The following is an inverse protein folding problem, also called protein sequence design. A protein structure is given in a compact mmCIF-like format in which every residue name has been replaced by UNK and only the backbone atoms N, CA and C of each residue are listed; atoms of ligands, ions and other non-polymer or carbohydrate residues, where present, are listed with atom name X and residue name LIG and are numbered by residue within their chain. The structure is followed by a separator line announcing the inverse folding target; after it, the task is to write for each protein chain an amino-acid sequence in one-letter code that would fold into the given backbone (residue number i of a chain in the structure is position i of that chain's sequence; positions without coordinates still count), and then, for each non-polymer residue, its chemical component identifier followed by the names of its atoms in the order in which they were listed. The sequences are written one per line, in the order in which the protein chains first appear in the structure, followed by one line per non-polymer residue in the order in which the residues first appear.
data_IF_072558742452
#
_entry.id   IF_072558742452
#
_cell.length_a   1.000
_cell.length_b   1.000
_cell.length_c   1.000
_cell.angle_alpha   90.00
_cell.angle_beta   90.00
_cell.angle_gamma   90.00
#
_symmetry.space_group_name_H-M   'P 1'
#
loop_
_entity.id
_entity.type
_entity.pdbx_description
1 polymer ?
#
# COMPACT_ATOMS: atom_id res chain seq x y z
N UNK A 1 -21.01 26.67 -56.54
CA UNK A 1 -20.16 27.17 -55.36
C UNK A 1 -20.67 26.41 -54.06
N UNK A 2 -19.23 25.93 -53.40
CA UNK A 2 -19.67 25.24 -51.98
C UNK A 2 -19.57 26.39 -50.69
N UNK A 3 -20.32 26.53 -50.20
CA UNK A 3 -20.54 27.04 -49.18
C UNK A 3 -19.47 26.28 -48.42
N UNK A 4 -18.31 27.14 -47.52
CA UNK A 4 -17.82 27.28 -46.69
C UNK A 4 -18.77 27.32 -45.51
N UNK A 5 -18.58 26.15 -44.35
CA UNK A 5 -19.16 26.29 -43.20
C UNK A 5 -18.20 27.05 -42.33
N UNK A 6 -18.39 28.08 -42.22
CA UNK A 6 -17.66 29.35 -40.94
C UNK A 6 -18.33 28.36 -39.60
N UNK A 7 -17.13 27.69 -38.93
CA UNK A 7 -17.45 27.21 -37.69
C UNK A 7 -16.76 28.10 -37.30
N UNK A 8 -17.66 28.73 -36.27
CA UNK A 8 -17.47 30.02 -35.14
C UNK A 8 -16.64 29.13 -34.11
N UNK A 9 -15.45 29.04 -33.24
CA UNK A 9 -15.09 28.45 -32.43
C UNK A 9 -16.19 29.48 -31.10
N UNK A 10 -16.96 29.01 -31.06
CA UNK A 10 -17.37 29.51 -29.82
C UNK A 10 -16.49 29.35 -29.00
N UNK A 11 -16.31 30.34 -27.70
CA UNK A 11 -15.29 30.28 -26.75
C UNK A 11 -16.15 29.80 -25.40
N UNK A 12 -15.48 28.90 -24.80
CA UNK A 12 -15.59 27.83 -23.96
C UNK A 12 -16.02 28.89 -22.56
N UNK A 13 -17.36 28.78 -21.90
CA UNK A 13 -17.38 29.71 -20.93
C UNK A 13 -16.82 28.98 -19.61
N UNK A 14 -16.53 29.48 -18.54
CA UNK A 14 -15.46 29.33 -17.57
C UNK A 14 -15.71 27.94 -16.89
N UNK A 15 -17.07 27.37 -17.10
CA UNK A 15 -17.92 26.23 -16.46
C UNK A 15 -17.02 25.03 -17.10
N UNK A 16 -17.28 25.42 -18.82
CA UNK A 16 -16.89 24.35 -19.66
C UNK A 16 -15.87 24.15 -20.46
N UNK A 17 -15.24 25.28 -19.72
CA UNK A 17 -13.38 24.68 -19.95
C UNK A 17 -13.51 24.25 -18.56
N UNK A 18 -13.57 24.35 -16.73
CA UNK A 18 -13.35 23.53 -16.40
C UNK A 18 -13.87 22.08 -16.60
N UNK A 19 -14.86 21.56 -16.75
CA UNK A 19 -15.21 20.58 -17.16
C UNK A 19 -13.86 19.83 -18.02
N UNK A 20 -13.78 20.69 -19.09
CA UNK A 20 -13.55 20.08 -19.69
C UNK A 20 -11.62 19.31 -19.31
N UNK A 21 -11.51 20.52 -18.27
CA UNK A 21 -10.04 20.09 -17.65
C UNK A 21 -10.10 18.96 -17.21
N UNK A 22 -11.09 19.08 -16.64
CA UNK A 22 -11.08 18.22 -15.33
C UNK A 22 -11.66 16.12 -15.91
N UNK A 23 -12.40 16.69 -17.49
CA UNK A 23 -13.04 15.30 -18.35
C UNK A 23 -11.16 14.57 -18.50
N UNK A 24 -10.39 15.84 -18.84
CA UNK A 24 -9.03 15.69 -19.72
C UNK A 24 -7.96 14.43 -18.56
N UNK A 25 -8.40 14.93 -17.38
CA UNK A 25 -7.48 15.18 -16.21
C UNK A 25 -8.15 13.20 -15.79
N UNK A 26 -9.36 13.19 -15.98
CA UNK A 26 -9.82 11.97 -15.64
C UNK A 26 -9.32 10.54 -16.77
N UNK A 27 -8.98 11.21 -18.20
CA UNK A 27 -8.84 10.06 -18.74
C UNK A 27 -7.33 9.97 -19.19
N UNK A 28 -6.48 10.53 -18.13
CA UNK A 28 -5.22 10.17 -18.03
C UNK A 28 -5.20 8.90 -17.13
N UNK A 29 -3.99 7.56 -17.43
CA UNK A 29 -3.87 6.65 -17.13
C UNK A 29 -2.91 6.92 -15.76
N UNK A 30 -3.40 5.93 -14.67
CA UNK A 30 -2.16 6.57 -13.58
C UNK A 30 -0.67 6.64 -13.84
N UNK A 31 0.07 5.95 -14.62
CA UNK A 31 0.80 6.27 -15.05
C UNK A 31 1.23 7.76 -15.47
N UNK A 32 0.64 8.33 -16.21
CA UNK A 32 0.53 9.82 -16.94
C UNK A 32 0.22 10.64 -15.75
N UNK A 33 -0.63 10.19 -14.70
CA UNK A 33 -0.83 11.41 -13.46
C UNK A 33 -0.42 11.18 -12.63
N UNK A 34 0.66 10.28 -12.75
CA UNK A 34 2.05 10.38 -11.53
C UNK A 34 3.27 10.68 -12.17
N UNK A 35 3.47 10.90 -12.79
CA UNK A 35 4.57 10.79 -14.42
C UNK A 35 5.60 9.82 -14.21
N UNK A 36 4.91 8.50 -14.33
CA UNK A 36 5.78 7.45 -13.91
C UNK A 36 6.26 6.73 -15.20
N UNK A 37 6.49 7.58 -16.06
CA UNK A 37 6.80 6.45 -17.61
C UNK A 37 8.41 6.29 -17.66
N UNK A 38 8.66 6.94 -16.45
CA UNK A 38 10.26 6.26 -16.75
C UNK A 38 10.83 5.46 -15.06
N UNK A 39 9.20 4.91 -14.67
CA UNK A 39 9.48 3.94 -13.99
C UNK A 39 10.17 2.50 -14.81
N UNK A 40 10.91 1.49 -14.22
CA UNK A 40 11.22 0.09 -14.44
C UNK A 40 9.83 -0.57 -14.90
N UNK A 41 9.48 -1.19 -16.10
CA UNK A 41 8.17 -1.95 -16.50
C UNK A 41 7.90 -2.35 -15.20
N UNK A 42 8.48 -3.68 -14.36
CA UNK A 42 7.72 -4.04 -13.26
C UNK A 42 7.03 -3.04 -12.30
N UNK A 43 7.24 -2.15 -12.46
CA UNK A 43 6.84 -0.92 -11.59
C UNK A 43 5.53 -0.80 -12.62
N UNK A 44 5.42 -0.16 -13.44
CA UNK A 44 4.25 -0.11 -14.37
C UNK A 44 3.44 -1.20 -14.48
N UNK A 45 3.86 -2.48 -14.94
CA UNK A 45 3.10 -3.44 -14.47
C UNK A 45 2.24 -3.50 -12.68
N UNK A 46 2.87 -3.44 -12.08
CA UNK A 46 2.41 -2.79 -10.60
C UNK A 46 1.36 -2.13 -10.67
N UNK A 47 0.88 -0.82 -11.25
CA UNK A 47 0.07 0.50 -11.71
C UNK A 47 -0.38 0.29 -12.51
N UNK A 48 -0.36 -0.72 -13.47
CA UNK A 48 -1.49 -1.39 -14.44
C UNK A 48 -2.53 -2.25 -14.22
N UNK A 49 -1.96 -3.00 -13.66
CA UNK A 49 -3.13 -3.91 -12.57
C UNK A 49 -4.29 -3.44 -11.48
N UNK A 50 -4.28 -2.04 -11.79
CA UNK A 50 -5.03 -1.26 -10.67
C UNK A 50 -4.85 -1.27 -9.40
N UNK A 51 -5.41 -0.38 -8.62
CA UNK A 51 -5.01 -0.09 -7.17
C UNK A 51 -6.25 -0.68 -6.24
N UNK A 52 -6.00 -0.91 -4.98
CA UNK A 52 -6.99 -1.41 -3.90
C UNK A 52 -6.74 -3.18 -4.01
N UNK A 53 -7.53 -3.94 -3.79
CA UNK A 53 -7.64 -5.11 -3.44
C UNK A 53 -6.78 -5.93 -4.28
N UNK A 54 -6.73 -5.58 -6.21
CA UNK A 54 -5.88 -6.55 -6.42
C UNK A 54 -4.19 -6.57 -6.42
N UNK A 55 -4.01 -4.81 -6.03
CA UNK A 55 -2.41 -4.78 -6.08
C UNK A 55 -1.91 -5.22 -4.46
N UNK A 56 -2.88 -5.24 -3.36
CA UNK A 56 -2.63 -6.16 -2.39
C UNK A 56 -2.30 -7.65 -2.53
N UNK A 57 -3.49 -8.14 -3.28
CA UNK A 57 -2.88 -9.56 -3.58
C UNK A 57 -1.55 -9.78 -3.99
N UNK A 58 -1.22 -8.85 -5.25
CA UNK A 58 0.21 -9.39 -5.98
C UNK A 58 0.73 -9.24 -5.05
N UNK A 59 0.95 -8.12 -4.01
CA UNK A 59 2.35 -7.67 -3.06
C UNK A 59 2.25 -9.02 -2.22
N UNK A 60 1.13 -9.67 -2.18
CA UNK A 60 1.37 -10.62 -1.09
C UNK A 60 1.45 -11.90 -1.74
N UNK A 61 1.80 -11.89 -3.00
CA UNK A 61 2.66 -12.92 -3.50
C UNK A 61 3.67 -12.94 -4.03
N UNK A 62 3.80 -11.68 -4.59
CA UNK A 62 5.60 -10.79 -4.66
C UNK A 62 6.29 -11.16 -3.21
N UNK A 63 5.59 -10.70 -1.89
CA UNK A 63 6.46 -11.03 -0.56
C UNK A 63 7.05 -12.55 -0.50
N UNK A 64 5.79 -13.59 -0.74
CA UNK A 64 5.86 -14.69 -0.88
C UNK A 64 6.87 -15.87 -1.62
N UNK A 65 7.43 -15.03 -2.90
CA UNK A 65 8.02 -15.04 -3.96
C UNK A 65 9.76 -14.84 -3.56
N UNK A 66 9.80 -13.55 -2.58
CA UNK A 66 11.06 -12.21 -2.20
C UNK A 66 11.23 -13.81 -0.78
N UNK A 67 10.59 -14.06 -0.06
CA UNK A 67 10.58 -14.64 1.20
C UNK A 67 9.78 -15.75 1.45
N UNK A 68 10.71 -16.87 1.07
CA UNK A 68 9.90 -18.08 1.10
C UNK A 68 9.88 -18.98 2.33
N UNK A 69 10.06 -17.92 3.66
CA UNK A 69 10.03 -17.93 4.97
C UNK A 69 8.35 -18.22 4.94
N UNK A 70 7.86 -17.30 4.61
CA UNK A 70 6.58 -16.87 4.14
C UNK A 70 5.52 -18.01 3.64
N UNK A 71 4.98 -18.74 4.57
CA UNK A 71 3.92 -19.75 4.41
C UNK A 71 2.38 -19.04 4.36
N UNK A 72 1.53 -19.59 3.32
CA UNK A 72 0.01 -19.29 3.36
C UNK A 72 -0.23 -19.35 4.33
N UNK A 73 -1.45 -18.57 4.81
CA UNK A 73 -2.16 -19.11 6.30
C UNK A 73 -2.63 -19.59 5.84
N UNK A 74 -3.58 -21.03 7.02
CA UNK A 74 -4.15 -22.02 7.09
C UNK A 74 -5.66 -21.49 7.03
N UNK A 75 -6.36 -21.54 5.70
CA UNK A 75 -7.73 -21.84 5.56
C UNK A 75 -8.53 -22.49 6.04
N UNK A 76 -8.28 -23.30 7.21
CA UNK A 76 -9.30 -23.79 8.39
C UNK A 76 -9.50 -22.66 9.60
N UNK A 77 -8.52 -21.76 9.53
CA UNK A 77 -8.65 -20.75 10.81
C UNK A 77 -9.56 -19.82 10.89
N UNK A 78 -10.21 -19.74 9.16
CA UNK A 78 -11.19 -18.52 8.78
C UNK A 78 -10.79 -17.30 8.25
N UNK A 79 -11.58 -16.14 8.95
CA UNK A 79 -10.97 -14.76 8.28
C UNK A 79 -10.11 -13.99 9.60
N UNK A 80 -8.94 -15.50 9.88
CA UNK A 80 -8.06 -14.59 10.87
C UNK A 80 -7.24 -13.39 11.00
N UNK A 81 -7.40 -13.05 10.23
CA UNK A 81 -6.70 -11.54 10.31
C UNK A 81 -4.98 -11.29 10.40
N UNK A 82 -4.49 -12.18 9.74
CA UNK A 82 -3.51 -12.12 8.84
C UNK A 82 -2.96 -12.99 7.63
N UNK A 83 -1.89 -12.67 7.07
CA UNK A 83 -2.01 -12.89 5.44
C UNK A 83 -1.34 -13.88 5.63
N UNK A 84 -0.34 -14.14 6.33
CA UNK A 84 1.33 -15.27 6.28
C UNK A 84 1.43 -15.74 7.69
N UNK A 85 2.35 -16.96 7.47
CA UNK A 85 2.71 -17.64 8.65
C UNK A 85 4.16 -17.87 8.54
N UNK A 86 5.23 -17.21 9.67
CA UNK A 86 6.47 -17.86 9.64
C UNK A 86 6.62 -19.08 10.75
N UNK A 87 7.20 -20.64 10.72
CA UNK A 87 7.49 -21.04 11.99
C UNK A 87 8.98 -21.67 12.05
N UNK A 88 9.35 -21.42 13.20
CA UNK A 88 10.81 -21.76 13.77
C UNK A 88 10.37 -22.68 15.14
N UNK A 89 11.05 -23.75 14.75
CA UNK A 89 11.02 -24.53 16.56
C UNK A 89 9.81 -24.91 16.98
N UNK A 90 8.32 -24.59 16.74
CA UNK A 90 7.54 -24.48 16.80
C UNK A 90 6.69 -23.71 17.07
N UNK A 91 7.87 -22.37 17.39
CA UNK A 91 6.91 -21.22 16.97
C UNK A 91 6.33 -20.49 16.34
N UNK A 92 4.73 -20.27 16.22
CA UNK A 92 4.76 -19.46 14.86
C UNK A 92 4.59 -18.11 15.43
N UNK A 93 4.40 -17.35 14.20
CA UNK A 93 4.67 -15.80 14.17
C UNK A 93 3.36 -15.61 13.03
N UNK A 94 2.72 -14.75 12.88
CA UNK A 94 1.11 -14.06 12.43
C UNK A 94 1.81 -12.97 11.73
N UNK A 95 1.91 -12.79 10.57
CA UNK A 95 2.05 -11.79 9.52
C UNK A 95 0.67 -11.20 8.87
N UNK A 96 0.66 -9.63 9.09
CA UNK A 96 -0.44 -9.00 8.22
C UNK A 96 0.00 -8.47 7.25
N UNK A 97 0.29 -8.47 6.02
CA UNK A 97 0.69 -7.24 5.30
C UNK A 97 -0.07 -6.57 4.67
N UNK A 98 0.86 -5.22 4.68
CA UNK A 98 -0.22 -4.08 3.86
C UNK A 98 0.90 -3.46 3.24
N UNK A 99 0.06 -2.84 1.84
CA UNK A 99 0.98 -2.50 0.84
C UNK A 99 0.50 -0.89 0.22
N UNK A 100 1.19 0.00 0.12
CA UNK A 100 0.88 1.14 -0.57
C UNK A 100 1.87 1.80 -1.69
N UNK A 101 1.41 2.35 -2.41
CA UNK A 101 2.14 3.33 -3.16
C UNK A 101 2.95 4.43 -3.32
N UNK A 102 4.21 5.12 -3.23
CA UNK A 102 4.53 6.14 -2.96
C UNK A 102 4.24 7.41 -3.32
N UNK A 103 3.52 7.52 -4.74
CA UNK A 103 3.55 8.25 -5.83
C UNK A 103 2.27 9.53 -5.62
N UNK A 104 1.12 9.13 -4.58
CA UNK A 104 0.20 9.49 -4.46
C UNK A 104 0.08 10.98 -3.58
N UNK A 105 0.89 10.72 -2.49
CA UNK A 105 1.07 11.44 -1.69
C UNK A 105 2.42 11.82 -1.14
N UNK A 106 3.08 11.75 -2.43
CA UNK A 106 4.49 11.52 -1.80
C UNK A 106 5.66 10.82 -0.68
N UNK A 107 4.80 9.93 -0.01
CA UNK A 107 4.95 8.95 1.03
C UNK A 107 3.87 7.59 1.00
N UNK A 108 4.36 6.80 1.17
CA UNK A 108 3.86 5.61 1.73
C UNK A 108 2.61 5.75 2.40
N UNK A 109 1.31 5.40 2.69
CA UNK A 109 0.53 5.27 3.27
C UNK A 109 0.26 3.92 3.74
N UNK A 110 0.15 3.07 4.75
CA UNK A 110 -0.52 1.90 5.29
C UNK A 110 -1.70 2.13 5.57
N UNK A 111 -3.15 1.33 5.78
CA UNK A 111 -4.43 1.71 5.80
C UNK A 111 -5.12 0.33 6.35
N UNK A 112 -5.92 0.32 6.65
CA UNK A 112 -6.80 -0.85 7.34
C UNK A 112 -5.89 -2.11 8.09
N UNK A 113 -5.20 -1.47 8.79
CA UNK A 113 -4.52 -2.56 10.25
C UNK A 113 -5.54 -2.38 11.10
N UNK A 114 -6.60 -3.77 11.53
CA UNK A 114 -7.03 -3.86 12.09
C UNK A 114 -6.31 -4.33 13.58
N UNK A 115 -6.35 -3.46 14.89
CA UNK A 115 -5.56 -3.94 16.06
C UNK A 115 -6.35 -5.19 16.65
N UNK A 116 -7.14 -5.47 16.23
CA UNK A 116 -7.76 -6.85 16.96
C UNK A 116 -7.71 -8.23 16.38
N UNK A 117 -7.33 -8.05 15.00
CA UNK A 117 -6.92 -9.23 14.43
C UNK A 117 -5.65 -9.81 14.93
N UNK A 118 -5.31 -11.14 14.84
CA UNK A 118 -4.26 -11.81 15.01
C UNK A 118 -3.54 -12.26 14.66
N UNK A 119 -2.23 -10.88 14.56
CA UNK A 119 -1.15 -11.15 14.05
C UNK A 119 0.04 -10.67 14.94
N UNK A 120 1.30 -11.03 14.61
CA UNK A 120 2.15 -10.60 15.45
C UNK A 120 2.93 -9.69 14.71
N UNK A 121 3.57 -8.88 13.28
CA UNK A 121 4.33 -8.35 12.93
C UNK A 121 3.67 -8.13 11.73
N UNK A 122 3.60 -6.80 11.43
CA UNK A 122 3.20 -6.10 10.18
C UNK A 122 4.56 -6.22 9.02
N UNK A 123 3.97 -6.80 8.10
CA UNK A 123 4.75 -6.76 6.79
C UNK A 123 4.61 -5.66 5.64
N UNK A 124 5.09 -4.55 6.20
CA UNK A 124 4.84 -3.59 4.92
C UNK A 124 5.29 -3.39 3.49
N UNK A 125 4.72 -3.43 2.18
CA UNK A 125 5.41 -3.49 1.41
C UNK A 125 4.96 -2.00 0.76
N UNK A 126 6.13 -1.57 0.53
CA UNK A 126 6.18 0.18 -0.55
C UNK A 126 6.71 -0.29 -1.71
N UNK A 127 5.71 0.40 -2.68
CA UNK A 127 6.40 0.36 -4.05
C UNK A 127 6.32 2.02 -4.36
N UNK A 128 7.68 2.09 -5.25
CA UNK A 128 8.39 2.98 -4.82
C UNK A 128 8.39 3.77 -6.69
N UNK A 129 9.33 4.69 -7.23
CA UNK A 129 9.40 4.90 -8.28
C UNK A 129 10.05 4.18 -9.11
N UNK A 130 10.75 3.41 -8.42
CA UNK A 130 11.84 2.78 -9.13
C UNK A 130 12.29 1.20 -8.91
N UNK A 131 11.33 1.11 -7.75
CA UNK A 131 11.96 -0.71 -6.84
C UNK A 131 10.53 -0.57 -5.56
N UNK A 132 10.71 -1.79 -4.93
CA UNK A 132 9.76 -2.13 -3.99
C UNK A 132 10.42 -2.31 -2.77
N UNK A 133 10.61 -1.80 -1.79
CA UNK A 133 10.67 -2.44 -0.76
C UNK A 133 10.16 -2.76 0.82
N UNK A 134 10.45 -3.57 1.45
CA UNK A 134 9.55 -3.93 2.34
C UNK A 134 10.21 -3.96 4.09
N UNK A 135 9.56 -2.96 4.64
CA UNK A 135 10.15 -3.14 6.21
C UNK A 135 9.07 -4.37 7.37
N UNK A 136 9.20 -4.41 8.36
CA UNK A 136 8.40 -4.98 9.57
C UNK A 136 8.42 -4.05 10.67
N UNK A 137 7.43 -4.03 11.21
CA UNK A 137 7.15 -3.90 12.66
C UNK A 137 6.23 -4.81 13.39
N UNK A 138 6.97 -5.33 14.45
CA UNK A 138 6.32 -5.91 15.62
C UNK A 138 4.83 -4.81 16.61
N UNK A 139 4.07 -6.21 16.83
CA UNK A 139 2.83 -5.43 17.40
C UNK A 139 3.13 -4.35 18.55
N UNK A 140 4.43 -4.64 19.74
CA UNK A 140 4.34 -3.88 20.74
C UNK A 140 4.89 -2.45 20.27
N UNK A 141 6.11 -2.19 19.24
CA UNK A 141 6.35 -0.88 18.29
C UNK A 141 4.71 -0.53 18.36
N UNK A 142 4.28 -1.21 17.50
CA UNK A 142 2.52 -0.77 16.61
C UNK A 142 1.75 0.10 18.07
N UNK A 143 1.97 -0.79 18.87
CA UNK A 143 0.42 -0.48 20.45
C UNK A 143 1.68 1.00 20.74
N UNK A 144 2.62 1.16 20.87
CA UNK A 144 3.78 2.39 21.51
C UNK A 144 3.34 3.47 20.51
N UNK A 145 3.57 3.26 19.12
CA UNK A 145 3.20 4.53 18.62
C UNK A 145 1.83 4.87 18.17
N UNK A 146 0.64 3.56 18.21
CA UNK A 146 -0.53 3.76 18.70
C UNK A 146 -0.83 5.42 20.06
N UNK A 147 -0.12 5.17 21.45
CA UNK A 147 -0.36 5.70 22.76
C UNK A 147 0.20 6.67 22.28
N UNK A 148 1.25 7.04 21.10
CA UNK A 148 2.25 8.10 20.95
C UNK A 148 1.73 9.25 19.85
N UNK A 149 0.34 8.58 19.37
CA UNK A 149 -0.53 9.62 17.95
C UNK A 149 -0.10 9.50 16.70
N UNK A 150 1.07 8.62 16.77
CA UNK A 150 1.60 8.34 15.42
C UNK A 150 0.83 7.36 14.04
N UNK A 151 0.19 6.50 15.20
CA UNK A 151 -0.71 5.47 14.47
C UNK A 151 -2.09 5.84 14.48
N UNK A 152 -3.32 6.29 13.64
CA UNK A 152 -4.13 6.76 13.90
C UNK A 152 -5.02 6.23 13.58
N UNK A 153 -6.83 6.37 13.91
CA UNK A 153 -7.80 5.50 13.19
C UNK A 153 -8.36 6.18 12.06
N UNK A 154 -8.67 4.95 11.54
CA UNK A 154 -9.05 5.43 10.26
C UNK A 154 -10.67 6.02 10.32
N UNK A 155 -11.06 7.29 9.80
CA UNK A 155 -12.19 8.36 9.92
C UNK A 155 -12.64 9.13 11.10
N UNK A 156 -13.82 9.04 11.92
CA UNK A 156 -13.74 9.89 13.47
C UNK A 156 -12.98 9.31 14.48
N UNK A 157 -11.67 10.26 15.15
CA UNK A 157 -10.79 10.19 15.72
C UNK A 157 -11.79 9.74 17.01
N UNK A 158 -12.71 10.01 17.07
CA UNK A 158 -13.42 9.66 18.81
C UNK A 158 -14.01 7.89 18.62
N UNK A 159 -14.14 7.82 17.38
CA UNK A 159 -15.08 6.31 18.09
C UNK A 159 -13.73 5.39 17.22
N UNK A 160 -13.63 3.92 17.69
CA UNK A 160 -12.69 3.03 17.38
C UNK A 160 -13.60 2.62 16.01
N UNK A 161 -12.72 3.04 15.07
CA UNK A 161 -13.61 3.10 12.97
C UNK A 161 -13.68 1.36 12.95
N UNK A 162 -14.72 0.93 12.42
CA UNK A 162 -14.69 -0.52 11.68
C UNK A 162 -13.41 -0.49 10.38
N UNK A 163 -13.14 0.87 10.33
CA UNK A 163 -12.00 1.19 9.02
C UNK A 163 -10.59 0.82 9.47
N UNK A 164 -10.27 0.44 10.73
CA UNK A 164 -9.28 0.11 10.97
C UNK A 164 -7.86 1.23 11.11
N UNK A 165 -6.95 0.98 11.26
CA UNK A 165 -5.93 1.98 11.42
C UNK A 165 -4.54 2.23 10.06
N UNK A 166 -4.31 3.55 10.73
CA UNK A 166 -3.38 3.79 9.11
C UNK A 166 -2.26 4.76 9.55
N UNK A 167 -1.49 4.97 9.12
CA UNK A 167 0.06 5.63 9.00
C UNK A 167 0.58 5.60 7.81
N UNK A 168 1.48 6.85 7.77
CA UNK A 168 2.33 7.38 7.34
C UNK A 168 4.07 6.59 7.07
N UNK A 169 4.42 6.79 6.25
CA UNK A 169 6.55 6.11 6.25
C UNK A 169 6.82 6.87 7.55
N UNK A 170 6.85 8.01 6.63
CA UNK A 170 7.41 9.44 7.94
C UNK A 170 7.09 9.57 8.71
N UNK A 171 5.60 9.14 9.42
CA UNK A 171 5.91 9.43 10.52
C UNK A 171 6.27 8.36 11.81
N UNK A 172 6.85 6.95 11.08
CA UNK A 172 7.12 5.55 11.79
C UNK A 172 8.64 5.40 11.40
N UNK A 173 8.79 5.96 10.87
CA UNK A 173 10.48 5.16 9.70
C UNK A 173 11.60 4.81 10.75
N UNK A 174 11.50 5.37 11.75
CA UNK A 174 13.02 5.45 12.50
C UNK A 174 12.38 4.13 13.42
N UNK A 175 11.39 3.77 13.55
CA UNK A 175 10.82 2.51 14.03
C UNK A 175 10.54 1.25 13.31
N UNK A 176 10.58 1.59 11.98
CA UNK A 176 10.74 0.27 11.18
C UNK A 176 12.04 -0.45 11.07
N UNK A 177 12.12 -1.65 10.89
CA UNK A 177 13.15 -2.62 10.63
C UNK A 177 13.60 -3.48 8.81
N UNK A 178 13.94 -2.21 7.86
CA UNK A 178 13.78 -2.68 6.08
C UNK A 178 14.12 -3.98 6.24
N UNK A 179 13.59 -4.99 5.38
CA UNK A 179 13.82 -6.35 5.32
C UNK A 179 14.46 -6.79 3.89
N UNK A 180 15.07 -7.39 2.92
CA UNK A 180 15.94 -6.82 1.85
C UNK A 180 15.54 -8.45 1.49
N UNK A 181 16.07 -9.62 2.11
CA UNK A 181 15.90 -10.99 1.58
C UNK A 181 15.51 -12.05 2.50
N UNK A 182 15.24 -13.04 2.31
CA UNK A 182 14.69 -14.52 2.93
C UNK A 182 15.33 -14.41 4.57
N UNK A 183 16.38 -14.76 4.29
CA UNK A 183 17.22 -14.48 5.61
C UNK A 183 17.87 -13.67 6.49
N UNK A 184 17.64 -12.49 5.93
CA UNK A 184 17.44 -10.87 6.43
C UNK A 184 15.99 -11.03 7.32
N UNK A 185 14.90 -11.40 6.44
CA UNK A 185 13.75 -11.36 7.09
C UNK A 185 13.16 -12.48 8.52
N UNK A 186 14.08 -13.33 7.83
CA UNK A 186 13.83 -14.87 8.87
C UNK A 186 14.82 -14.65 10.58
N UNK A 187 16.29 -14.03 10.49
CA UNK A 187 16.70 -13.66 11.40
C UNK A 187 16.16 -12.44 12.08
N UNK A 188 15.54 -11.66 11.83
CA UNK A 188 14.66 -10.28 12.19
C UNK A 188 13.70 -10.27 12.78
N UNK A 189 12.92 -11.42 12.17
CA UNK A 189 11.85 -12.29 13.09
C UNK A 189 12.03 -12.85 14.15
N UNK A 190 13.38 -13.76 14.35
CA UNK A 190 13.35 -14.42 15.23
C UNK A 190 14.55 -14.18 16.35
N UNK A 191 15.51 -13.47 16.36
CA UNK A 191 16.78 -13.27 16.59
C UNK A 191 16.60 -11.40 17.15
N UNK A 192 15.76 -10.86 16.89
CA UNK A 192 15.48 -9.32 17.38
C UNK A 192 14.77 -9.05 18.60
#
# INVERSE_FOLDING_TARGET
MKRRKIVLEESLNEYELFWKNIKQKQKLTQLQKYELNNSPEYIKEFIKLGGGPKMGSICEQFAKHKFSCLKKRDNSEGKTGYDHLVEKNKKKLYIEQKSSGHWSTDDYKWQHIEPDHKWDILLLCGIDYTEIKFWIMNRKIFNELVLEEKICNQGNKTKQSSEGMWFNYSDVKDELIEVTNNDDLYDKLFYN
#
